data_IF_399006232875
#
_entry.id   IF_399006232875
#
_cell.length_a   1.000
_cell.length_b   1.000
_cell.length_c   1.000
_cell.angle_alpha   90.00
_cell.angle_beta   90.00
_cell.angle_gamma   90.00
#
_symmetry.space_group_name_H-M   'P 1'
#
loop_
_entity.id
_entity.type
_entity.pdbx_description
1 polymer ?
#
# COMPACT_ATOMS: atom_id res chain seq x y z
N UNK A 1 34.47 -22.77 11.79
CA UNK A 1 33.91 -23.34 10.45
C UNK A 1 33.65 -25.11 11.02
N UNK A 2 34.47 -25.71 10.73
CA UNK A 2 34.92 -27.04 11.02
C UNK A 2 33.64 -27.92 12.10
N UNK A 3 33.88 -27.25 13.24
CA UNK A 3 31.96 -27.39 13.68
C UNK A 3 31.50 -27.28 13.63
N UNK A 4 30.69 -26.05 12.30
CA UNK A 4 29.65 -25.98 12.23
C UNK A 4 29.23 -26.82 11.04
N UNK A 5 30.31 -26.99 10.41
CA UNK A 5 29.76 -28.21 8.83
C UNK A 5 29.62 -29.73 9.36
N UNK A 6 30.14 -29.37 10.98
CA UNK A 6 30.21 -31.42 11.53
C UNK A 6 28.61 -31.60 12.13
N UNK A 7 27.84 -30.28 12.14
CA UNK A 7 26.39 -30.04 12.47
C UNK A 7 25.47 -30.81 11.34
N UNK A 8 23.92 -31.15 11.47
CA UNK A 8 23.35 -31.51 10.07
C UNK A 8 23.18 -30.43 9.20
N UNK A 9 23.39 -30.61 8.51
CA UNK A 9 23.22 -29.76 7.06
C UNK A 9 22.03 -29.71 6.31
N UNK A 10 20.84 -28.72 5.92
CA UNK A 10 19.93 -28.28 4.70
C UNK A 10 20.62 -28.31 3.57
N UNK A 11 20.06 -28.29 2.41
CA UNK A 11 20.06 -27.41 0.77
C UNK A 11 18.53 -27.32 0.84
N UNK A 12 18.45 -25.84 0.11
CA UNK A 12 17.32 -25.14 -0.28
C UNK A 12 17.73 -24.33 -1.40
N UNK A 13 16.78 -24.16 -2.25
CA UNK A 13 16.55 -22.57 -2.74
C UNK A 13 16.08 -21.52 -2.02
N UNK A 14 17.14 -20.52 -2.08
CA UNK A 14 17.00 -18.91 -1.83
C UNK A 14 17.01 -18.09 -2.66
N UNK A 15 16.15 -17.21 -2.24
CA UNK A 15 16.24 -15.89 -3.20
C UNK A 15 15.71 -14.60 -2.55
N UNK A 16 16.17 -13.64 -2.88
CA UNK A 16 15.57 -12.49 -2.78
C UNK A 16 14.92 -11.21 -3.48
N UNK A 17 14.44 -10.56 -2.90
CA UNK A 17 13.69 -9.42 -3.93
C UNK A 17 14.53 -7.81 -2.64
N UNK A 18 15.52 -6.89 -3.19
CA UNK A 18 15.91 -6.28 -3.01
C UNK A 18 14.74 -4.90 -2.44
N UNK A 19 15.32 -3.98 -1.42
CA UNK A 19 14.19 -2.70 -1.38
C UNK A 19 13.67 -1.85 -2.36
N UNK A 20 14.77 -2.20 -3.68
CA UNK A 20 14.09 -1.42 -4.91
C UNK A 20 13.14 -2.14 -5.73
N UNK A 21 12.75 -3.03 -5.66
CA UNK A 21 12.31 -4.29 -5.84
C UNK A 21 13.32 -5.34 -6.77
N UNK A 22 14.59 -5.07 -7.02
CA UNK A 22 15.27 -6.04 -7.33
C UNK A 22 15.62 -7.16 -7.23
N UNK A 23 14.92 -8.14 -8.07
CA UNK A 23 14.28 -9.85 -8.13
C UNK A 23 16.02 -10.37 -7.86
N UNK A 24 17.04 -11.09 -7.04
CA UNK A 24 18.02 -12.23 -7.16
C UNK A 24 17.15 -13.67 -7.22
N UNK A 25 17.08 -14.54 -8.70
CA UNK A 25 16.59 -15.69 -8.34
C UNK A 25 17.17 -16.37 -7.20
N UNK A 26 16.24 -17.27 -7.32
CA UNK A 26 16.76 -18.58 -6.46
C UNK A 26 17.92 -19.13 -6.49
N UNK A 27 18.22 -19.52 -6.06
CA UNK A 27 19.86 -20.39 -5.67
C UNK A 27 20.09 -21.71 -4.66
N UNK A 28 20.53 -22.86 -5.49
CA UNK A 28 20.84 -23.75 -3.85
C UNK A 28 21.93 -23.08 -2.81
N UNK A 29 21.49 -22.94 -2.05
CA UNK A 29 22.52 -22.53 -0.81
C UNK A 29 22.30 -24.08 0.05
N UNK A 30 23.45 -24.27 0.99
CA UNK A 30 23.41 -25.06 2.29
C UNK A 30 24.55 -24.69 3.12
N UNK A 31 23.91 -25.15 4.34
CA UNK A 31 23.99 -24.74 5.54
C UNK A 31 23.55 -25.16 6.55
N UNK A 32 23.60 -24.91 8.07
CA UNK A 32 22.61 -25.39 9.25
C UNK A 32 21.97 -24.79 9.68
N UNK A 33 20.56 -24.91 9.63
CA UNK A 33 19.23 -24.33 10.56
C UNK A 33 19.64 -23.69 11.65
N UNK A 34 18.80 -22.38 11.85
CA UNK A 34 19.24 -21.88 13.00
C UNK A 34 18.45 -22.55 13.99
N UNK A 35 17.44 -23.39 14.12
CA UNK A 35 16.90 -24.12 15.07
C UNK A 35 17.89 -25.22 15.57
N UNK A 36 18.91 -25.49 14.51
CA UNK A 36 19.75 -26.87 15.25
C UNK A 36 21.21 -25.46 15.76
N UNK A 37 21.34 -24.61 15.45
CA UNK A 37 22.52 -23.72 16.19
C UNK A 37 21.31 -23.57 17.95
N UNK A 38 20.21 -23.15 17.64
CA UNK A 38 19.62 -22.96 19.25
C UNK A 38 19.52 -23.50 19.95
N UNK A 39 19.03 -25.52 19.64
CA UNK A 39 19.22 -26.79 20.23
C UNK A 39 20.21 -26.68 20.90
N UNK A 40 21.41 -25.71 20.95
CA UNK A 40 22.80 -25.94 21.88
C UNK A 40 22.67 -25.21 23.02
N UNK A 41 21.77 -24.31 22.76
CA UNK A 41 21.28 -23.51 23.66
C UNK A 41 20.42 -23.24 24.52
N UNK A 42 19.53 -24.65 24.45
CA UNK A 42 18.63 -25.01 25.43
C UNK A 42 17.43 -25.14 24.20
N UNK A 43 16.76 -24.53 23.35
CA UNK A 43 16.00 -24.54 22.06
C UNK A 43 15.91 -23.25 22.10
N UNK A 44 14.56 -22.56 21.16
CA UNK A 44 14.25 -21.83 20.98
C UNK A 44 12.71 -21.85 21.59
N UNK A 45 12.58 -21.07 22.45
CA UNK A 45 11.10 -20.66 22.96
C UNK A 45 10.15 -19.38 22.31
N UNK A 46 9.03 -19.47 22.85
CA UNK A 46 8.27 -18.62 22.66
C UNK A 46 8.46 -16.69 23.05
N UNK A 47 9.26 -17.30 24.13
CA UNK A 47 9.73 -15.88 24.71
C UNK A 47 11.18 -15.25 24.67
N UNK A 48 11.32 -15.59 23.56
CA UNK A 48 12.72 -15.46 23.00
C UNK A 48 12.97 -15.15 21.40
N UNK A 49 13.32 -14.11 20.97
CA UNK A 49 13.61 -13.87 19.50
C UNK A 49 15.21 -14.17 19.34
N UNK A 50 15.39 -13.54 17.55
CA UNK A 50 16.95 -14.46 17.60
C UNK A 50 17.58 -13.13 16.56
N UNK A 51 18.56 -12.53 17.11
CA UNK A 51 18.98 -11.16 16.85
C UNK A 51 20.47 -12.12 15.61
N UNK A 52 20.36 -11.39 14.47
CA UNK A 52 21.56 -11.93 13.63
C UNK A 52 22.32 -10.63 13.65
N UNK A 53 23.59 -10.35 13.47
CA UNK A 53 24.75 -9.63 13.52
C UNK A 53 25.83 -10.01 12.90
N UNK A 54 25.85 -8.88 11.98
CA UNK A 54 27.26 -8.52 10.59
C UNK A 54 28.26 -8.58 11.22
N UNK A 55 29.36 -8.41 10.19
CA UNK A 55 30.72 -7.89 10.37
C UNK A 55 30.67 -6.46 10.62
N UNK A 56 29.53 -6.15 9.08
CA UNK A 56 29.84 -4.48 9.21
C UNK A 56 28.54 -3.65 10.14
N UNK A 57 28.13 -4.31 11.32
CA UNK A 57 27.19 -3.80 11.81
C UNK A 57 26.00 -3.83 11.95
N UNK A 58 25.45 -4.41 10.42
CA UNK A 58 23.74 -4.78 10.47
C UNK A 58 23.95 -5.98 11.37
N UNK A 59 22.18 -5.37 11.85
CA UNK A 59 21.51 -6.40 12.81
C UNK A 59 20.33 -6.10 12.15
N UNK A 60 19.60 -7.53 12.70
CA UNK A 60 17.98 -7.99 12.21
C UNK A 60 17.78 -8.62 13.15
N UNK A 61 16.35 -8.82 13.79
CA UNK A 61 15.96 -9.60 14.51
C UNK A 61 14.46 -10.28 14.10
N UNK A 62 14.95 -11.63 14.35
CA UNK A 62 13.58 -12.87 13.91
C UNK A 62 12.69 -13.14 15.28
N UNK A 63 11.29 -13.04 15.13
CA UNK A 63 10.63 -13.44 15.87
C UNK A 63 10.37 -15.19 16.28
N UNK A 64 10.05 -15.62 17.01
CA UNK A 64 10.19 -17.32 17.39
C UNK A 64 8.98 -17.22 16.35
N UNK A 65 8.19 -17.10 15.58
CA UNK A 65 7.18 -17.79 14.40
C UNK A 65 7.81 -17.65 12.93
N UNK A 66 8.60 -17.06 12.95
CA UNK A 66 9.58 -16.76 11.36
C UNK A 66 10.83 -17.72 11.83
N UNK A 67 11.43 -18.02 12.82
CA UNK A 67 11.97 -19.03 12.61
C UNK A 67 11.61 -20.02 12.78
N UNK A 68 10.20 -20.71 13.98
CA UNK A 68 9.82 -22.05 14.02
C UNK A 68 9.19 -22.36 12.76
N UNK A 69 8.28 -21.78 12.03
CA UNK A 69 7.48 -21.93 11.37
C UNK A 69 7.38 -21.21 10.01
N UNK A 70 7.84 -20.22 9.97
CA UNK A 70 9.02 -19.98 8.34
C UNK A 70 7.55 -19.10 7.98
N UNK A 71 7.01 -18.06 8.98
CA UNK A 71 6.14 -17.20 8.69
C UNK A 71 7.13 -16.07 7.27
N UNK A 72 7.31 -15.76 6.48
CA UNK A 72 7.68 -14.48 5.56
C UNK A 72 6.69 -13.89 4.51
N UNK A 73 6.82 -12.72 4.40
CA UNK A 73 6.04 -12.20 3.38
C UNK A 73 6.94 -12.43 2.07
N UNK A 74 6.31 -13.26 0.95
CA UNK A 74 7.01 -13.79 -0.14
C UNK A 74 6.66 -13.22 -1.16
N UNK A 75 7.56 -13.32 -2.40
CA UNK A 75 7.24 -12.45 -3.40
C UNK A 75 7.39 -13.61 -4.84
N UNK A 76 6.56 -13.71 -6.14
CA UNK A 76 6.58 -13.89 -6.98
C UNK A 76 8.01 -13.39 -8.13
N UNK A 77 8.95 -14.18 -8.21
CA UNK A 77 10.02 -14.40 -8.67
C UNK A 77 10.23 -13.53 -10.32
N UNK A 78 9.16 -13.40 -10.76
CA UNK A 78 9.08 -13.15 -11.93
C UNK A 78 8.12 -12.00 -12.51
N UNK A 79 6.87 -11.71 -11.62
CA UNK A 79 6.21 -10.13 -11.36
C UNK A 79 6.80 -9.27 -10.14
N UNK A 80 7.02 -9.84 -9.22
CA UNK A 80 7.99 -9.74 -7.67
C UNK A 80 6.36 -8.43 -7.33
N UNK A 81 5.43 -9.14 -7.62
CA UNK A 81 4.14 -9.22 -6.75
C UNK A 81 3.92 -10.59 -5.40
N UNK A 82 3.40 -9.99 -4.34
CA UNK A 82 3.55 -10.29 -3.08
C UNK A 82 2.17 -11.83 -3.32
N UNK A 83 3.05 -12.73 -2.51
CA UNK A 83 1.99 -14.23 -3.16
C UNK A 83 1.85 -14.83 -1.77
N UNK A 84 1.20 -15.77 -1.55
CA UNK A 84 1.17 -16.96 -0.69
C UNK A 84 2.76 -17.78 -0.46
N UNK A 85 2.93 -17.94 0.70
CA UNK A 85 4.03 -18.84 0.72
C UNK A 85 4.00 -20.48 -0.08
N UNK A 86 5.01 -20.89 -0.87
CA UNK A 86 4.92 -21.94 -1.42
C UNK A 86 5.79 -22.93 -0.85
N UNK A 87 5.19 -23.90 0.07
CA UNK A 87 6.05 -24.94 0.68
C UNK A 87 6.31 -24.37 2.07
N UNK A 88 7.57 -24.93 3.08
CA UNK A 88 8.15 -24.77 4.14
C UNK A 88 8.90 -24.06 3.81
N UNK A 89 9.07 -22.81 4.37
CA UNK A 89 10.60 -22.11 4.82
C UNK A 89 11.32 -22.22 5.82
N UNK A 90 12.31 -22.03 5.84
CA UNK A 90 13.37 -22.49 6.85
C UNK A 90 14.66 -21.24 6.62
N UNK A 91 15.34 -20.97 8.16
CA UNK A 91 16.46 -19.93 8.07
C UNK A 91 17.39 -21.08 8.38
N UNK A 92 18.58 -20.85 7.63
CA UNK A 92 19.97 -21.53 7.70
C UNK A 92 20.95 -20.56 7.89
N UNK A 93 22.52 -20.51 8.54
CA UNK A 93 23.34 -20.53 8.03
C UNK A 93 23.58 -21.25 7.38
N UNK A 94 24.02 -20.54 5.91
CA UNK A 94 24.94 -20.99 4.64
C UNK A 94 26.16 -20.95 4.79
N UNK A 95 26.85 -21.76 4.12
CA UNK A 95 28.62 -22.12 3.96
C UNK A 95 28.89 -21.96 2.86
N UNK A 96 27.69 -22.61 2.00
CA UNK A 96 27.41 -22.91 0.46
C UNK A 96 26.44 -22.61 -0.92
N UNK A 97 27.10 -21.67 -1.53
CA UNK A 97 26.03 -21.68 -2.96
C UNK A 97 26.63 -22.39 -4.13
N UNK A 98 25.63 -23.11 -4.49
CA UNK A 98 25.50 -24.17 -5.65
C UNK A 98 26.33 -24.89 -5.68
N UNK A 99 26.99 -25.57 -4.39
CA UNK A 99 28.30 -26.77 -4.17
C UNK A 99 29.75 -25.53 -4.14
N UNK A 100 29.86 -24.91 -4.02
CA UNK A 100 31.23 -24.10 -3.99
C UNK A 100 30.82 -23.23 -2.45
N UNK A 101 32.06 -23.09 -1.75
CA UNK A 101 32.20 -22.55 -0.74
C UNK A 101 31.72 -20.98 -0.79
N UNK A 102 30.85 -20.09 -0.42
CA UNK A 102 30.78 -18.43 -0.24
C UNK A 102 31.80 -17.70 -0.68
N UNK A 103 31.79 -16.82 -1.60
CA UNK A 103 32.83 -15.93 -1.63
C UNK A 103 32.86 -14.78 -0.56
N UNK A 104 34.21 -15.24 0.41
CA UNK A 104 34.45 -14.44 1.56
C UNK A 104 34.26 -12.61 1.42
N UNK A 105 34.49 -12.40 -0.01
CA UNK A 105 34.80 -10.77 0.41
C UNK A 105 33.38 -10.03 -0.22
N UNK A 106 32.83 -10.78 -0.69
CA UNK A 106 31.21 -10.04 -1.59
C UNK A 106 30.21 -10.86 -0.93
N UNK A 107 30.29 -11.67 0.37
CA UNK A 107 28.76 -12.81 0.65
C UNK A 107 29.32 -13.27 2.04
N UNK A 108 31.14 -13.37 2.55
CA UNK A 108 31.24 -13.44 3.80
C UNK A 108 31.73 -14.96 3.76
N UNK A 109 31.73 -15.59 5.09
CA UNK A 109 32.15 -17.02 5.11
C UNK A 109 30.51 -17.69 5.33
N UNK A 110 29.96 -16.87 6.42
CA UNK A 110 28.72 -17.23 6.60
C UNK A 110 27.52 -16.36 6.04
N UNK A 111 26.26 -16.69 5.98
CA UNK A 111 25.28 -15.67 5.49
C UNK A 111 24.03 -16.53 6.31
N UNK A 112 23.35 -15.56 6.33
CA UNK A 112 22.11 -15.84 7.04
C UNK A 112 21.00 -16.34 5.11
N UNK A 113 20.52 -17.40 5.50
CA UNK A 113 19.10 -17.32 4.01
C UNK A 113 18.03 -17.89 4.36
N UNK A 114 17.13 -17.26 4.15
CA UNK A 114 15.82 -17.83 4.41
C UNK A 114 15.25 -19.07 2.58
N UNK A 115 15.60 -20.28 2.96
CA UNK A 115 15.37 -21.74 2.07
C UNK A 115 14.02 -22.09 1.78
N UNK A 116 13.59 -22.53 0.54
CA UNK A 116 12.91 -23.09 0.38
C UNK A 116 12.83 -24.70 -0.61
N UNK A 117 11.57 -24.78 -0.74
CA UNK A 117 11.52 -25.93 -2.19
C UNK A 117 10.92 -25.13 -3.70
N UNK A 118 10.28 -24.00 -3.71
CA UNK A 118 10.02 -23.65 -4.94
C UNK A 118 11.33 -22.13 -5.40
N UNK A 119 11.02 -23.05 -6.91
CA UNK A 119 11.64 -21.75 -7.63
C UNK A 119 11.14 -20.52 -7.82
N UNK A 120 9.81 -20.03 -7.68
CA UNK A 120 8.88 -19.33 -7.90
C UNK A 120 8.83 -18.18 -7.05
N UNK A 121 9.36 -18.37 -5.90
CA UNK A 121 9.22 -17.11 -4.83
C UNK A 121 10.59 -16.53 -4.51
N UNK A 122 10.86 -15.56 -3.65
CA UNK A 122 11.66 -15.15 -2.66
C UNK A 122 11.14 -14.17 -1.26
N UNK A 123 11.89 -14.08 -0.65
CA UNK A 123 11.60 -13.36 0.56
C UNK A 123 12.03 -11.78 0.26
N UNK A 124 12.12 -10.91 1.40
CA UNK A 124 12.57 -9.68 1.33
C UNK A 124 14.30 -9.81 1.58
N UNK A 125 14.76 -9.38 0.82
CA UNK A 125 16.95 -8.82 1.04
C UNK A 125 16.90 -8.96 2.54
N UNK A 126 16.43 -8.04 3.31
CA UNK A 126 16.45 -7.71 4.52
C UNK A 126 16.77 -9.32 5.43
N UNK A 127 16.26 -9.95 5.09
CA UNK A 127 16.38 -11.78 5.70
C UNK A 127 17.46 -12.55 5.12
N UNK A 128 18.28 -11.52 4.38
CA UNK A 128 19.37 -12.17 3.63
C UNK A 128 20.62 -11.74 4.21
N UNK A 129 21.23 -11.94 5.21
CA UNK A 129 21.99 -11.12 6.05
C UNK A 129 23.79 -11.65 5.32
N UNK A 130 24.52 -10.93 5.24
CA UNK A 130 26.14 -11.33 4.52
C UNK A 130 26.71 -10.99 5.49
N UNK A 131 28.26 -11.80 6.06
CA UNK A 131 29.38 -11.36 6.37
C UNK A 131 28.38 -11.99 8.25
N UNK A 132 27.67 -12.97 8.20
CA UNK A 132 26.92 -13.17 9.58
C UNK A 132 28.58 -13.86 10.81
N UNK A 133 28.34 -12.84 11.66
CA UNK A 133 29.09 -12.72 12.98
C UNK A 133 29.07 -13.61 14.03
N UNK A 134 27.20 -13.48 14.22
CA UNK A 134 26.84 -13.80 15.88
C UNK A 134 25.43 -13.81 15.64
N UNK A 135 24.81 -14.89 16.21
CA UNK A 135 23.44 -15.05 15.98
C UNK A 135 23.60 -14.70 17.82
N UNK A 136 22.19 -14.23 18.45
CA UNK A 136 22.17 -14.03 20.00
C UNK A 136 20.72 -14.34 20.10
N UNK A 137 20.01 -15.00 21.47
CA UNK A 137 18.42 -14.87 22.10
C UNK A 137 18.38 -13.31 22.50
N UNK A 138 17.64 -13.20 22.48
CA UNK A 138 16.66 -11.69 23.21
C UNK A 138 15.73 -12.02 23.76
N UNK A 139 15.06 -11.28 24.29
CA UNK A 139 13.79 -11.06 24.39
C UNK A 139 12.85 -11.25 23.46
N UNK A 140 11.70 -11.93 23.69
CA UNK A 140 10.37 -12.01 22.42
C UNK A 140 10.27 -10.26 22.04
N UNK A 141 10.21 -10.46 20.49
CA UNK A 141 9.01 -9.25 20.07
C UNK A 141 8.33 -9.47 19.21
N UNK A 142 7.22 -8.83 19.05
CA UNK A 142 5.98 -9.67 18.27
C UNK A 142 6.42 -8.83 17.43
N UNK A 143 5.88 -9.75 16.43
CA UNK A 143 5.31 -8.85 14.99
C UNK A 143 4.42 -8.38 14.82
N UNK A 144 4.33 -7.62 13.66
CA UNK A 144 3.29 -6.57 13.87
C UNK A 144 3.58 -6.24 12.04
N UNK A 145 2.30 -5.67 11.32
CA UNK A 145 1.97 -5.28 10.24
C UNK A 145 1.21 -3.63 10.29
N UNK A 146 1.78 -2.75 9.60
CA UNK A 146 0.98 -1.64 9.60
C UNK A 146 1.13 -1.53 7.76
N UNK A 147 -0.35 -1.35 7.45
CA UNK A 147 -0.67 -0.74 5.66
C UNK A 147 -0.40 0.79 5.58
N UNK A 148 0.63 0.38 4.40
CA UNK A 148 0.78 2.16 3.82
C UNK A 148 -0.12 2.18 2.66
N UNK A 149 -0.96 2.91 2.45
CA UNK A 149 -1.87 2.90 1.36
C UNK A 149 -1.77 4.46 0.73
N UNK A 150 -1.90 4.47 -0.49
CA UNK A 150 -1.45 5.59 -1.19
C UNK A 150 -2.10 5.18 -3.06
N UNK A 151 -1.02 5.66 -3.92
CA UNK A 151 -1.40 5.35 -5.57
C UNK A 151 -1.59 3.52 -5.66
N UNK A 152 0.13 3.36 -4.79
CA UNK A 152 0.15 1.92 -4.73
C UNK A 152 -0.64 1.36 -2.77
N UNK A 153 -0.88 -0.06 -2.77
CA UNK A 153 -0.53 -0.20 -0.87
C UNK A 153 0.31 -1.10 -1.02
N UNK A 154 0.96 -1.30 0.29
CA UNK A 154 1.89 -2.10 1.04
C UNK A 154 1.84 -2.42 2.15
N UNK A 155 1.60 -3.69 2.34
CA UNK A 155 2.45 -4.29 4.09
C UNK A 155 3.45 -3.79 4.81
N UNK A 156 3.73 -2.95 5.70
CA UNK A 156 4.98 -2.38 5.93
C UNK A 156 4.93 -3.73 7.53
N UNK A 157 5.56 -4.78 7.30
CA UNK A 157 6.14 -5.66 8.39
C UNK A 157 6.92 -4.88 9.67
N UNK A 158 7.50 -5.41 10.98
CA UNK A 158 7.87 -4.91 12.16
C UNK A 158 10.00 -4.94 10.80
N UNK A 159 10.01 -5.82 10.70
CA UNK A 159 11.56 -5.97 9.85
C UNK A 159 11.75 -5.43 9.29
N UNK A 160 11.12 -5.05 7.91
CA UNK A 160 11.38 -4.04 7.21
C UNK A 160 11.76 -2.61 7.96
N UNK A 161 10.55 -2.17 8.91
CA UNK A 161 10.33 -0.93 9.26
C UNK A 161 11.94 -1.37 9.96
N UNK A 162 12.22 -2.09 10.71
CA UNK A 162 13.34 -1.45 11.92
C UNK A 162 14.68 -1.70 10.80
N UNK A 163 15.20 -2.24 9.71
CA UNK A 163 16.00 -2.09 8.76
C UNK A 163 15.63 -0.98 8.10
N UNK A 164 14.96 -0.17 7.87
CA UNK A 164 14.80 1.42 7.60
C UNK A 164 14.75 1.83 8.10
N UNK A 165 14.91 1.65 10.16
CA UNK A 165 15.07 2.35 10.86
C UNK A 165 16.38 2.51 11.37
N UNK A 166 17.30 1.45 10.71
CA UNK A 166 18.71 1.13 10.92
C UNK A 166 19.31 2.47 11.12
N UNK A 167 20.59 2.68 11.96
CA UNK A 167 21.19 4.23 12.16
C UNK A 167 21.52 4.57 10.58
N UNK A 168 22.49 3.82 9.92
CA UNK A 168 22.80 4.15 8.88
C UNK A 168 22.09 3.96 7.71
N UNK A 169 20.32 4.37 7.51
CA UNK A 169 19.40 3.95 6.65
C UNK A 169 18.76 5.92 6.81
N UNK A 170 17.64 5.63 7.22
CA UNK A 170 16.32 6.34 7.69
C UNK A 170 15.79 7.05 9.26
N UNK A 171 17.32 6.32 9.88
CA UNK A 171 17.04 6.45 11.59
C UNK A 171 16.69 7.97 11.39
N UNK A 172 15.37 8.49 12.25
CA UNK A 172 15.72 9.84 13.40
C UNK A 172 15.13 9.42 14.58
N UNK A 173 15.20 10.74 15.26
CA UNK A 173 15.09 10.65 17.03
C UNK A 173 14.56 12.13 17.22
N UNK A 174 13.71 11.87 18.10
CA UNK A 174 12.72 13.19 18.78
C UNK A 174 13.19 13.17 20.51
N UNK A 175 13.37 13.96 20.96
CA UNK A 175 13.24 14.33 22.45
C UNK A 175 11.97 15.06 23.23
N UNK A 176 11.15 14.31 23.96
CA UNK A 176 9.79 14.67 24.34
C UNK A 176 9.94 16.11 25.64
N UNK A 177 9.22 16.37 26.09
CA UNK A 177 9.43 17.57 27.18
C UNK A 177 9.68 16.80 28.66
N UNK A 178 9.64 15.34 28.87
CA UNK A 178 9.54 14.45 29.91
C UNK A 178 10.88 14.00 29.81
N UNK A 179 11.59 14.37 28.62
CA UNK A 179 13.15 14.01 28.34
C UNK A 179 13.36 12.72 27.32
N UNK A 180 12.54 11.65 27.50
CA UNK A 180 12.01 10.38 26.54
C UNK A 180 12.34 10.37 25.09
N UNK A 181 13.97 9.88 24.64
CA UNK A 181 13.94 9.43 23.04
C UNK A 181 13.03 8.72 22.48
N UNK A 182 12.34 9.23 21.52
CA UNK A 182 11.78 8.65 20.38
C UNK A 182 12.26 8.22 19.43
N UNK A 183 12.41 7.52 19.05
CA UNK A 183 13.15 6.84 17.20
C UNK A 183 12.30 5.90 16.42
N UNK A 184 12.57 6.20 15.04
CA UNK A 184 12.30 5.39 14.24
C UNK A 184 12.74 6.07 12.46
N UNK A 185 11.60 6.29 11.75
CA UNK A 185 11.56 6.77 10.18
C UNK A 185 10.50 7.54 10.19
N UNK A 186 11.63 9.14 9.42
CA UNK A 186 10.63 10.41 9.00
C UNK A 186 9.31 9.60 8.17
N UNK A 187 8.05 10.18 8.38
CA UNK A 187 6.84 10.34 7.94
C UNK A 187 6.76 10.13 6.41
N UNK A 188 7.63 10.96 5.73
CA UNK A 188 7.83 11.18 4.55
C UNK A 188 8.52 10.13 3.88
N UNK A 189 9.40 9.10 4.55
CA UNK A 189 10.39 8.81 3.55
C UNK A 189 9.42 6.96 3.39
N UNK A 190 8.55 6.80 4.53
CA UNK A 190 7.27 5.84 4.51
C UNK A 190 6.24 5.56 3.98
N UNK A 191 5.68 7.25 3.58
CA UNK A 191 4.22 7.80 2.42
C UNK A 191 5.01 7.60 0.99
N UNK A 192 6.18 7.87 0.84
CA UNK A 192 7.08 7.50 0.04
C UNK A 192 7.17 6.34 -0.84
N UNK A 193 7.01 5.46 -0.21
CA UNK A 193 7.08 3.97 -0.52
C UNK A 193 5.77 3.55 -1.48
N UNK A 194 4.70 4.86 -0.97
CA UNK A 194 3.40 4.08 -1.65
C UNK A 194 2.22 5.59 -2.33
N UNK A 195 2.92 6.57 -2.75
CA UNK A 195 2.56 7.87 -3.41
C UNK A 195 2.91 8.36 -4.94
N UNK A 196 3.86 6.65 -5.29
CA UNK A 196 3.08 6.17 -6.51
C UNK A 196 4.54 5.13 -7.01
N UNK A 197 4.25 4.13 -7.85
CA UNK A 197 4.77 3.24 -8.23
C UNK A 197 6.32 2.66 -7.51
N UNK A 198 7.16 3.92 -7.48
CA UNK A 198 8.64 3.57 -6.72
C UNK A 198 8.73 3.89 -5.71
N UNK A 199 8.69 2.57 -5.17
CA UNK A 199 8.62 2.24 -4.09
C UNK A 199 9.95 2.55 -3.14
N UNK A 200 11.13 2.96 -3.48
CA UNK A 200 12.22 2.97 -2.66
C UNK A 200 13.62 3.49 -4.22
N UNK A 201 14.36 4.54 -3.28
CA UNK A 201 15.26 4.99 -4.07
C UNK A 201 15.53 6.55 -4.24
N UNK A 202 16.21 7.20 -5.02
CA UNK A 202 16.36 8.68 -4.57
C UNK A 202 15.07 9.73 -4.96
N UNK A 203 14.69 8.81 -5.72
CA UNK A 203 13.16 9.61 -6.79
C UNK A 203 12.09 9.04 -6.20
N UNK A 204 12.04 8.05 -4.69
CA UNK A 204 10.87 7.49 -4.62
C UNK A 204 9.37 8.68 -3.94
N UNK A 205 10.15 9.84 -2.82
CA UNK A 205 9.76 10.23 -2.47
C UNK A 205 8.93 11.58 -3.41
N UNK A 206 7.84 11.31 -3.61
CA UNK A 206 6.66 12.89 -4.93
C UNK A 206 6.71 14.41 -4.54
N UNK A 207 7.68 15.10 -4.32
CA UNK A 207 7.87 15.92 -4.13
C UNK A 207 6.48 16.92 -5.23
N UNK A 208 6.41 17.25 -6.15
CA UNK A 208 5.43 17.69 -6.96
C UNK A 208 3.83 17.49 -6.45
N UNK A 209 3.66 16.23 -6.20
CA UNK A 209 2.24 15.56 -5.29
C UNK A 209 2.35 16.02 -3.99
N UNK A 210 3.02 15.90 -3.39
CA UNK A 210 3.04 16.53 -2.09
C UNK A 210 2.75 18.43 -2.49
N UNK A 211 3.86 18.78 -3.37
CA UNK A 211 2.85 20.52 -3.66
C UNK A 211 1.84 20.76 -4.17
N UNK A 212 1.32 19.51 -4.94
CA UNK A 212 0.28 19.57 -5.41
C UNK A 212 -0.74 19.63 -4.12
N UNK A 213 -0.71 19.51 -2.86
CA UNK A 213 -1.69 19.12 -1.88
C UNK A 213 -2.44 17.75 -2.13
N UNK A 214 -2.28 16.98 -0.55
CA UNK A 214 -3.03 15.54 -0.48
C UNK A 214 -3.20 15.30 0.94
N UNK A 215 -3.70 15.08 1.81
CA UNK A 215 -3.95 14.83 3.21
C UNK A 215 -3.08 13.22 3.63
N UNK A 216 -2.67 13.35 4.99
CA UNK A 216 -2.36 12.21 5.42
C UNK A 216 -3.02 11.45 6.42
N UNK A 217 -3.76 10.67 6.42
CA UNK A 217 -4.44 10.08 7.56
C UNK A 217 -3.71 9.22 8.46
N UNK A 218 -2.86 9.21 9.64
CA UNK A 218 -2.56 8.56 10.59
C UNK A 218 -3.78 7.20 11.35
N UNK A 219 -3.83 6.00 11.03
CA UNK A 219 -5.17 5.78 12.06
C UNK A 219 -4.47 4.44 13.11
N UNK A 220 -4.76 4.82 13.75
CA UNK A 220 -4.66 3.78 15.28
C UNK A 220 -5.53 2.32 15.14
N UNK A 221 -5.37 1.65 15.91
CA UNK A 221 -5.87 0.30 16.02
C UNK A 221 -6.88 0.44 16.19
N UNK A 222 -7.77 1.58 17.25
CA UNK A 222 -8.74 2.13 17.90
C UNK A 222 -10.26 2.53 16.72
N UNK A 223 -9.24 3.10 15.64
CA UNK A 223 -10.21 3.75 15.26
C UNK A 223 -9.63 5.23 14.89
N UNK A 224 -9.09 5.60 16.00
CA UNK A 224 -8.71 7.44 15.87
C UNK A 224 -7.96 7.61 14.86
N UNK A 225 -8.41 9.01 14.09
CA UNK A 225 -7.15 9.19 12.98
C UNK A 225 -6.74 10.19 13.01
N UNK A 226 -5.82 10.99 12.84
CA UNK A 226 -4.93 12.09 12.37
C UNK A 226 -4.75 12.42 11.03
N UNK A 227 -5.18 13.89 10.80
CA UNK A 227 -5.01 14.21 9.58
C UNK A 227 -3.78 15.09 9.59
N UNK A 228 -2.37 14.64 8.80
CA UNK A 228 -1.80 15.57 8.53
C UNK A 228 -1.47 16.20 7.32
N UNK A 229 -1.32 17.41 6.58
CA UNK A 229 -1.03 17.75 5.64
C UNK A 229 0.04 18.01 4.95
N UNK A 230 0.05 17.10 3.62
CA UNK A 230 1.28 17.10 2.37
C UNK A 230 2.27 18.09 2.35
N UNK A 231 2.01 19.38 2.62
CA UNK A 231 3.00 20.43 3.00
C UNK A 231 4.09 20.40 4.37
N UNK A 232 3.03 20.25 5.71
CA UNK A 232 3.85 19.92 6.52
C UNK A 232 5.03 18.80 6.69
N UNK A 233 4.24 17.93 6.00
CA UNK A 233 4.79 16.09 5.91
C UNK A 233 6.56 16.72 5.04
N UNK A 234 5.92 17.03 3.83
CA UNK A 234 7.11 17.53 2.78
C UNK A 234 8.00 17.23 3.56
N UNK A 235 9.24 16.15 3.45
CA UNK A 235 10.61 16.12 3.53
C UNK A 235 11.14 16.69 4.82
N UNK A 236 10.17 16.27 5.57
CA UNK A 236 10.17 16.97 6.87
C UNK A 236 10.85 15.61 7.97
N UNK A 237 12.20 15.68 8.63
CA UNK A 237 12.12 14.80 9.11
C UNK A 237 12.26 15.04 10.72
N UNK A 238 11.39 15.66 11.44
CA UNK A 238 10.83 16.29 12.85
C UNK A 238 9.44 15.59 12.58
N UNK A 239 8.93 15.15 11.74
CA UNK A 239 7.61 14.21 11.88
C UNK A 239 7.88 12.35 11.66
N UNK A 240 7.95 11.67 12.86
CA UNK A 240 8.56 10.45 13.02
C UNK A 240 7.49 9.46 13.26
N UNK A 241 7.35 8.42 12.59
CA UNK A 241 6.89 7.21 12.75
C UNK A 241 7.91 6.50 13.44
N UNK A 242 7.09 6.22 15.36
CA UNK A 242 8.82 5.84 15.84
C UNK A 242 8.75 4.67 16.32
N UNK A 243 9.06 3.73 16.50
CA UNK A 243 9.41 2.23 16.87
C UNK A 243 10.12 1.85 18.09
N UNK A 244 10.61 2.71 18.48
CA UNK A 244 11.61 2.54 19.66
C UNK A 244 11.02 4.28 20.59
N UNK A 245 10.94 4.01 22.01
CA UNK A 245 11.36 4.85 23.16
C UNK A 245 12.49 4.53 23.85
N UNK A 246 13.42 5.54 24.06
CA UNK A 246 14.49 5.05 25.00
C UNK A 246 15.28 4.03 24.54
N UNK A 247 15.13 3.67 23.19
CA UNK A 247 16.07 2.17 22.73
C UNK A 247 14.93 1.15 23.04
N UNK A 248 14.21 0.81 23.99
CA UNK A 248 13.13 -0.11 24.07
C UNK A 248 12.23 -0.02 23.02
N UNK A 249 11.68 -1.31 22.49
CA UNK A 249 10.51 -1.79 21.77
C UNK A 249 9.34 -0.91 22.40
N UNK A 250 8.30 0.06 21.83
CA UNK A 250 7.19 0.50 22.24
C UNK A 250 6.14 -0.75 22.63
N UNK A 251 5.33 -0.71 23.81
CA UNK A 251 4.48 -1.38 24.47
C UNK A 251 3.21 -0.61 24.83
N UNK A 252 2.35 -1.42 25.12
CA UNK A 252 0.64 -0.94 25.50
C UNK A 252 0.15 0.04 24.48
N UNK A 253 -0.31 1.22 24.36
CA UNK A 253 -1.28 1.90 23.60
C UNK A 253 -0.09 2.89 22.74
N UNK A 254 1.28 2.79 22.70
CA UNK A 254 2.09 3.01 21.91
C UNK A 254 2.72 2.11 20.77
N UNK A 255 2.31 0.51 21.18
CA UNK A 255 2.60 -0.21 20.22
C UNK A 255 1.33 -0.45 18.91
N UNK A 256 1.97 -0.48 17.67
CA UNK A 256 3.52 -0.78 17.15
C UNK A 256 3.85 0.08 16.54
N UNK A 257 3.78 1.27 16.81
CA UNK A 257 4.24 2.13 16.23
C UNK A 257 3.29 3.94 16.94
N UNK A 258 4.10 4.72 17.09
CA UNK A 258 3.50 6.11 17.42
C UNK A 258 4.25 7.11 16.83
N UNK A 259 3.06 8.42 15.97
CA UNK A 259 3.23 9.28 15.36
C UNK A 259 3.99 10.22 16.59
N UNK A 260 5.09 10.90 16.32
CA UNK A 260 5.94 12.01 17.05
C UNK A 260 6.57 13.07 16.37
N UNK A 261 7.20 13.97 17.23
CA UNK A 261 7.26 15.05 16.50
C UNK A 261 7.52 16.36 16.92
N UNK A 262 8.87 17.39 16.74
CA UNK A 262 8.11 18.79 17.29
C UNK A 262 7.40 19.83 16.24
N UNK A 263 7.25 18.93 15.36
CA UNK A 263 5.90 19.96 14.42
C UNK A 263 5.12 19.36 14.80
N UNK A 264 4.52 18.45 15.65
CA UNK A 264 3.48 18.06 15.76
C UNK A 264 2.64 18.50 16.86
N UNK A 265 1.48 18.89 17.53
CA UNK A 265 0.66 19.31 18.93
C UNK A 265 0.66 17.86 19.19
N UNK A 266 0.45 17.99 20.93
CA UNK A 266 0.42 16.61 21.36
C UNK A 266 -0.84 16.02 20.95
N UNK A 267 -1.94 16.57 20.20
CA UNK A 267 -2.85 15.67 19.91
C UNK A 267 -2.92 14.67 19.11
N UNK A 268 -1.80 15.68 18.22
CA UNK A 268 -2.13 14.77 17.06
C UNK A 268 -0.19 13.36 17.04
N UNK A 269 0.08 13.81 18.34
CA UNK A 269 1.02 12.22 18.76
C UNK A 269 0.43 11.10 19.21
N UNK A 270 -0.26 10.30 18.02
CA UNK A 270 -0.80 9.12 18.14
C UNK A 270 0.19 8.06 18.47
N UNK A 271 -0.43 6.80 19.38
CA UNK A 271 0.32 5.56 19.31
C UNK A 271 -0.76 4.65 18.78
N UNK A 272 -0.16 3.14 18.64
CA UNK A 272 -1.26 1.98 18.03
C UNK A 272 -1.18 1.93 16.72
N UNK A 273 -0.62 2.73 15.72
CA UNK A 273 -0.78 3.14 14.28
C UNK A 273 -0.97 2.04 13.60
N UNK A 274 -1.90 1.61 12.99
CA UNK A 274 -2.62 0.29 12.28
C UNK A 274 -2.50 0.88 10.82
N UNK A 275 -2.52 1.46 10.24
CA UNK A 275 -2.77 2.23 8.87
C UNK A 275 -2.06 4.06 8.88
N UNK A 276 -1.70 3.81 7.37
CA UNK A 276 -1.04 5.19 7.10
C UNK A 276 -1.71 5.48 5.68
N UNK A 277 -2.31 6.41 5.19
CA UNK A 277 -3.55 6.99 4.21
C UNK A 277 -2.61 8.07 3.61
N UNK A 278 -2.43 7.92 2.34
CA UNK A 278 -2.29 9.07 1.52
C UNK A 278 -3.61 9.59 0.79
N UNK A 279 -4.22 10.70 1.36
CA UNK A 279 -5.65 10.48 0.31
C UNK A 279 -5.30 11.75 -0.93
N UNK A 280 -4.75 11.60 -1.93
CA UNK A 280 -5.04 12.43 -2.54
C UNK A 280 -6.33 12.73 -3.25
N UNK A 281 -6.78 14.07 -2.49
CA UNK A 281 -7.78 14.89 -2.87
C UNK A 281 -7.78 15.11 -4.40
N UNK A 282 -8.45 14.81 -5.11
CA UNK A 282 -9.54 15.75 -6.04
C UNK A 282 -9.52 16.69 -4.88
N UNK A 283 -9.72 18.40 -5.72
CA UNK A 283 -9.94 19.62 -4.57
C UNK A 283 -11.49 19.26 -4.56
N UNK A 284 -12.09 19.29 -3.43
CA UNK A 284 -13.40 19.80 -2.91
C UNK A 284 -14.76 18.84 -1.83
N UNK A 285 -13.90 18.60 -0.95
CA UNK A 285 -15.13 18.51 0.53
C UNK A 285 -14.43 18.54 1.60
N UNK A 286 -14.54 19.39 2.58
CA UNK A 286 -15.45 20.48 2.39
C UNK A 286 -15.11 21.67 4.10
N UNK A 287 -15.93 22.39 4.14
CA UNK A 287 -16.26 22.58 5.58
C UNK A 287 -17.71 23.00 6.07
N UNK A 288 -18.74 23.02 6.60
CA UNK A 288 -19.63 23.08 6.82
C UNK A 288 -19.38 24.35 7.98
N UNK A 289 -19.54 25.62 7.98
CA UNK A 289 -20.60 26.47 9.43
C UNK A 289 -21.08 27.48 8.67
N UNK A 290 -22.32 27.95 8.96
CA UNK A 290 -23.80 29.16 8.84
C UNK A 290 -24.21 29.26 7.32
N UNK A 291 -25.26 28.89 7.03
CA UNK A 291 -25.24 29.33 5.95
C UNK A 291 -26.03 31.47 5.75
N UNK A 292 -25.93 31.70 4.62
CA UNK A 292 -26.91 31.78 3.58
C UNK A 292 -26.19 31.95 2.10
N UNK A 293 -26.66 30.93 1.08
CA UNK A 293 -27.36 31.41 -0.43
C UNK A 293 -26.04 31.22 -1.46
N UNK A 294 -26.10 30.14 -1.44
CA UNK A 294 -26.03 29.75 -3.09
C UNK A 294 -25.40 30.58 -4.15
N UNK A 295 -24.27 29.56 -4.58
CA UNK A 295 -23.90 29.36 -6.47
C UNK A 295 -22.92 27.83 -6.53
N UNK A 296 -23.39 27.61 -7.41
CA UNK A 296 -22.98 25.99 -7.33
C UNK A 296 -21.82 26.45 -8.40
N UNK A 297 -20.41 25.61 -8.22
CA UNK A 297 -19.23 26.05 -9.20
C UNK A 297 -19.93 25.49 -10.28
N UNK A 298 -19.64 26.28 -11.35
CA UNK A 298 -19.50 25.71 -12.65
C UNK A 298 -18.38 24.68 -13.39
N UNK A 299 -18.85 23.67 -13.50
CA UNK A 299 -17.64 22.79 -14.43
C UNK A 299 -17.12 23.28 -15.64
N UNK A 300 -16.35 22.37 -16.48
CA UNK A 300 -15.22 22.81 -17.21
C UNK A 300 -16.41 23.37 -18.59
N UNK A 301 -15.32 23.68 -19.26
CA UNK A 301 -16.64 24.07 -20.28
C UNK A 301 -16.04 22.46 -20.82
N UNK A 302 -17.35 22.18 -22.10
CA UNK A 302 -17.69 20.49 -22.87
C UNK A 302 -15.89 21.50 -23.88
N UNK A 303 -15.25 19.68 -24.32
CA UNK A 303 -14.50 19.99 -25.62
C UNK A 303 -15.14 19.43 -26.30
N UNK A 304 -16.31 18.52 -26.06
CA UNK A 304 -17.01 18.52 -26.80
C UNK A 304 -18.97 18.43 -27.04
N UNK A 305 -19.01 19.03 -28.18
CA UNK A 305 -20.55 19.57 -27.58
C UNK A 305 -22.08 18.41 -28.16
N UNK A 306 -22.38 17.76 -27.24
CA UNK A 306 -23.28 17.20 -27.25
C UNK A 306 -24.94 17.22 -28.26
N UNK A 307 -25.26 16.06 -28.07
CA UNK A 307 -26.88 16.00 -29.40
C UNK A 307 -27.76 17.17 -28.23
N UNK A 308 -28.34 18.55 -28.94
CA UNK A 308 -29.26 19.07 -28.25
C UNK A 308 -30.45 19.00 -27.91
N UNK A 309 -30.52 17.79 -28.44
CA UNK A 309 -31.80 16.93 -27.91
C UNK A 309 -32.03 15.59 -27.25
N UNK A 310 -30.56 15.29 -26.93
CA UNK A 310 -30.11 13.85 -26.33
C UNK A 310 -30.73 13.76 -24.73
N UNK A 311 -31.22 13.05 -24.44
CA UNK A 311 -31.56 13.36 -22.74
C UNK A 311 -31.28 12.09 -21.97
N UNK A 312 -31.09 11.49 -20.75
CA UNK A 312 -31.28 9.94 -20.31
C UNK A 312 -32.23 10.25 -19.22
N UNK A 313 -32.94 9.29 -18.93
CA UNK A 313 -34.06 8.96 -17.77
C UNK A 313 -33.39 8.04 -16.63
N UNK A 314 -33.61 8.89 -15.18
CA UNK A 314 -33.18 7.86 -14.04
C UNK A 314 -34.45 6.81 -13.84
N UNK A 315 -34.51 5.72 -13.63
CA UNK A 315 -36.11 4.77 -12.98
C UNK A 315 -36.01 3.89 -12.59
N UNK A 316 -36.95 3.14 -11.76
CA UNK A 316 -37.38 2.45 -11.05
C UNK A 316 -37.21 2.31 -9.44
N UNK A 317 -35.84 1.94 -8.79
CA UNK A 317 -35.97 1.81 -7.27
C UNK A 317 -35.34 3.32 -6.93
N UNK A 318 -35.78 4.19 -7.33
CA UNK A 318 -35.86 6.12 -6.90
C UNK A 318 -36.78 6.17 -6.69
N UNK A 319 -36.88 7.12 -5.31
CA UNK A 319 -38.00 7.82 -4.82
C UNK A 319 -38.83 8.66 -6.12
N UNK A 320 -38.21 9.55 -7.59
CA UNK A 320 -38.74 10.21 -8.38
C UNK A 320 -38.46 9.86 -9.85
N UNK A 321 -38.89 9.31 -10.22
CA UNK A 321 -37.86 9.10 -11.59
C UNK A 321 -37.43 10.73 -12.52
N UNK A 322 -36.55 10.71 -12.74
CA UNK A 322 -36.17 12.35 -13.46
C UNK A 322 -35.72 11.73 -14.86
N UNK A 323 -36.17 12.99 -15.97
CA UNK A 323 -34.93 12.80 -16.81
C UNK A 323 -34.25 14.04 -17.27
N UNK A 324 -32.91 13.85 -17.19
CA UNK A 324 -31.99 15.13 -17.63
C UNK A 324 -31.69 15.32 -19.33
N UNK A 325 -31.69 16.68 -19.56
CA UNK A 325 -31.72 16.99 -20.81
C UNK A 325 -30.11 17.09 -21.10
N UNK A 326 -29.41 17.41 -22.31
CA UNK A 326 -28.27 17.89 -22.20
C UNK A 326 -27.75 18.94 -21.63
N UNK A 327 -28.72 20.17 -21.49
CA UNK A 327 -28.67 21.49 -20.40
C UNK A 327 -28.26 21.18 -19.46
N UNK A 328 -28.93 20.07 -18.45
CA UNK A 328 -29.18 19.61 -17.42
C UNK A 328 -27.62 18.95 -17.10
N UNK A 329 -27.53 17.91 -17.87
CA UNK A 329 -26.10 17.41 -17.76
C UNK A 329 -24.68 17.95 -17.80
N UNK A 330 -24.88 19.29 -19.22
CA UNK A 330 -23.54 20.52 -19.07
C UNK A 330 -23.64 21.10 -17.96
N UNK A 331 -25.21 21.39 -17.16
CA UNK A 331 -24.86 22.46 -15.90
C UNK A 331 -24.22 21.20 -14.29
N UNK A 332 -24.26 19.82 -14.50
CA UNK A 332 -24.36 19.40 -13.24
C UNK A 332 -22.70 19.13 -13.33
N UNK A 333 -21.93 19.83 -14.06
CA UNK A 333 -20.38 20.25 -14.21
C UNK A 333 -19.78 19.46 -15.11
N UNK A 334 -19.45 19.36 -16.11
CA UNK A 334 -18.39 18.64 -16.64
C UNK A 334 -17.14 18.54 -16.77
N UNK A 335 -16.46 17.29 -17.12
CA UNK A 335 -15.35 17.23 -17.06
C UNK A 335 -14.46 16.82 -18.36
N UNK A 336 -13.91 17.36 -19.20
CA UNK A 336 -12.65 16.29 -19.98
C UNK A 336 -11.50 15.86 -19.32
N UNK A 337 -11.51 14.60 -19.72
CA UNK A 337 -10.47 14.04 -19.31
C UNK A 337 -10.18 12.24 -20.00
N UNK A 338 -9.09 12.02 -20.05
CA UNK A 338 -8.13 10.63 -20.23
C UNK A 338 -8.84 9.53 -19.89
N UNK A 339 -9.84 8.33 -20.54
CA UNK A 339 -9.70 7.13 -19.93
C UNK A 339 -9.21 5.83 -21.03
N UNK A 340 -9.05 4.78 -20.26
CA UNK A 340 -8.38 3.65 -20.58
C UNK A 340 -9.31 2.65 -21.66
N UNK A 341 -9.68 2.70 -22.23
CA UNK A 341 -10.56 1.78 -22.90
C UNK A 341 -9.88 -0.05 -22.95
N UNK A 342 -10.65 -1.18 -22.78
CA UNK A 342 -9.75 -2.25 -22.79
C UNK A 342 -9.98 -3.01 -24.45
N UNK A 343 -10.03 -2.17 -25.27
CA UNK A 343 -9.87 -2.80 -26.46
C UNK A 343 -9.06 -1.56 -27.34
N UNK A 344 -9.21 -0.50 -26.87
CA UNK A 344 -8.78 0.50 -27.34
C UNK A 344 -7.85 1.64 -27.49
N UNK A 345 -7.40 0.96 -25.85
CA UNK A 345 -5.96 2.25 -25.50
C UNK A 345 -6.96 3.08 -24.63
N UNK A 346 -5.59 4.64 -24.36
CA UNK A 346 -5.75 5.34 -24.06
C UNK A 346 -7.25 6.82 -25.23
N UNK A 347 -8.13 7.02 -24.25
CA UNK A 347 -8.80 8.01 -25.22
C UNK A 347 -9.34 9.16 -24.44
N UNK A 348 -9.00 10.17 -24.88
CA UNK A 348 -9.87 11.40 -24.55
C UNK A 348 -11.29 11.41 -24.50
N UNK A 349 -12.31 12.40 -23.68
CA UNK A 349 -13.79 11.85 -23.38
C UNK A 349 -13.77 13.14 -22.40
N UNK A 350 -15.40 13.70 -22.87
CA UNK A 350 -16.21 14.74 -21.93
C UNK A 350 -17.20 14.13 -21.52
N UNK A 351 -17.82 14.04 -20.46
CA UNK A 351 -18.96 13.95 -19.71
C UNK A 351 -18.83 14.74 -18.47
N UNK A 352 -19.97 13.80 -17.56
CA UNK A 352 -20.51 14.21 -16.53
C UNK A 352 -19.66 12.71 -15.49
N UNK A 353 -19.73 12.58 -14.30
CA UNK A 353 -18.85 11.67 -13.12
C UNK A 353 -20.27 11.42 -13.02
N UNK A 354 -20.48 10.13 -12.72
CA UNK A 354 -21.71 9.15 -12.41
C UNK A 354 -21.90 9.52 -10.91
N UNK A 355 -20.85 9.78 -9.66
CA UNK A 355 -20.96 10.26 -8.39
C UNK A 355 -22.34 11.50 -8.94
N UNK A 356 -22.00 12.45 -9.45
CA UNK A 356 -22.88 13.27 -10.28
C UNK A 356 -24.14 13.34 -9.99
N UNK A 357 -24.22 12.18 -11.00
CA UNK A 357 -25.61 11.79 -12.26
C UNK A 357 -26.22 10.85 -10.83
N UNK A 358 -25.60 10.24 -10.16
CA UNK A 358 -26.80 9.41 -8.96
C UNK A 358 -27.07 10.39 -7.46
N UNK A 359 -26.26 11.78 -7.26
CA UNK A 359 -26.61 12.44 -6.44
C UNK A 359 -28.08 13.27 -7.14
N UNK A 360 -28.54 13.13 -8.30
CA UNK A 360 -29.42 13.82 -8.85
C UNK A 360 -30.89 13.34 -8.42
N UNK A 361 -30.67 12.11 -8.05
CA UNK A 361 -32.04 10.72 -7.63
C UNK A 361 -31.81 10.34 -6.64
N UNK A 362 -32.52 10.32 -5.27
CA UNK A 362 -32.94 9.62 -4.21
C UNK A 362 -33.15 8.01 -4.60
N UNK A 363 -31.59 7.12 -4.92
CA UNK A 363 -31.71 6.09 -4.41
C UNK A 363 -32.15 5.22 -3.24
N UNK A 364 -33.48 4.02 -3.99
CA UNK A 364 -34.08 3.12 -3.03
C UNK A 364 -32.93 2.40 -2.11
N UNK A 365 -33.10 2.45 -0.79
CA UNK A 365 -31.86 0.92 -0.66
C UNK A 365 -31.66 -0.40 -0.97
N UNK A 366 -32.86 -0.55 -1.48
CA UNK A 366 -33.34 -1.88 -1.73
C UNK A 366 -32.56 -2.05 -2.86
N UNK A 367 -32.25 -1.10 -3.90
CA UNK A 367 -31.61 -0.97 -5.23
C UNK A 367 -29.62 -1.76 -5.18
N UNK A 368 -29.73 -2.63 -5.42
CA UNK A 368 -28.39 -3.78 -5.82
C UNK A 368 -27.92 -3.69 -7.41
N UNK A 369 -28.43 -2.64 -8.45
CA UNK A 369 -28.24 -3.10 -9.75
C UNK A 369 -28.88 -2.11 -10.30
N UNK A 370 -27.62 -1.15 -11.36
CA UNK A 370 -28.53 -0.50 -12.19
C UNK A 370 -28.20 -1.02 -13.47
N UNK A 371 -29.30 -0.81 -14.26
CA UNK A 371 -29.25 -1.27 -15.89
C UNK A 371 -29.06 -0.05 -16.44
N UNK A 372 -27.66 -0.01 -17.80
CA UNK A 372 -27.82 1.19 -18.87
C UNK A 372 -28.57 0.60 -19.67
N UNK A 373 -29.95 1.14 -20.44
CA UNK A 373 -30.62 1.22 -21.13
C UNK A 373 -30.03 1.72 -22.96
N UNK A 374 -29.25 1.70 -24.07
CA UNK A 374 -29.77 2.13 -24.99
C UNK A 374 -31.14 2.49 -25.91
N UNK A 375 -31.09 3.23 -26.66
CA UNK A 375 -31.57 3.47 -27.84
C UNK A 375 -32.35 1.78 -28.68
N UNK A 376 -31.20 1.16 -28.80
CA UNK A 376 -31.81 0.06 -30.27
C UNK A 376 -31.85 -0.74 -29.10
N UNK A 377 -32.44 -1.03 -27.36
CA UNK A 377 -32.50 -2.12 -27.01
C UNK A 377 -31.46 -3.20 -26.48
N UNK A 378 -30.08 -2.17 -26.75
CA UNK A 378 -29.36 -3.51 -25.74
C UNK A 378 -29.40 -2.78 -24.17
N UNK A 379 -28.91 -3.66 -23.50
CA UNK A 379 -28.95 -3.23 -22.08
C UNK A 379 -28.43 -4.15 -21.45
N UNK A 380 -27.41 -3.29 -20.18
CA UNK A 380 -26.43 -3.97 -19.64
C UNK A 380 -26.71 -3.65 -17.70
N UNK A 381 -26.45 -4.95 -17.30
CA UNK A 381 -26.46 -4.49 -15.77
C UNK A 381 -25.34 -4.81 -15.01
N UNK A 382 -25.09 -3.47 -14.26
CA UNK A 382 -24.20 -3.10 -13.32
C UNK A 382 -24.24 -3.27 -11.77
N UNK A 383 -23.43 -3.80 -11.20
CA UNK A 383 -23.18 -3.66 -9.34
C UNK A 383 -24.00 -2.25 -8.95
N UNK A 384 -24.73 -1.73 -8.49
CA UNK A 384 -24.91 -0.25 -7.86
C UNK A 384 -23.27 0.19 -6.92
N UNK A 385 -23.04 -0.99 -6.49
CA UNK A 385 -21.62 -0.64 -5.02
C UNK A 385 -20.30 -0.45 -6.12
N UNK A 386 -20.71 -1.06 -7.60
CA UNK A 386 -19.11 -0.87 -8.60
C UNK A 386 -19.32 0.41 -8.85
N UNK A 387 -20.49 0.80 -9.30
CA UNK A 387 -20.85 2.52 -10.02
C UNK A 387 -20.39 3.41 -9.40
N UNK A 388 -20.87 2.91 -8.27
CA UNK A 388 -20.97 4.21 -7.11
C UNK A 388 -19.15 4.47 -6.68
N UNK A 389 -18.53 3.04 -6.42
CA UNK A 389 -17.18 2.78 -5.88
C UNK A 389 -15.95 3.40 -7.50
N UNK A 390 -16.83 3.51 -8.40
CA UNK A 390 -15.81 4.12 -9.84
C UNK A 390 -15.81 5.36 -10.46
N UNK A 391 -14.73 5.91 -9.36
CA UNK A 391 -14.49 7.57 -9.75
C UNK A 391 -14.13 7.77 -10.67
N UNK A 392 -13.83 7.09 -12.00
CA UNK A 392 -13.67 7.30 -13.26
C UNK A 392 -15.02 7.33 -14.10
N UNK A 393 -15.58 6.54 -14.22
CA UNK A 393 -16.98 6.29 -14.79
C UNK A 393 -17.55 7.67 -14.71
N UNK A 394 -18.13 7.75 -16.12
CA UNK A 394 -18.60 9.10 -16.84
C UNK A 394 -19.97 8.46 -17.82
N UNK A 395 -20.69 9.24 -17.24
CA UNK A 395 -21.95 9.30 -18.28
C UNK A 395 -21.53 10.60 -19.62
N UNK A 396 -20.77 10.40 -20.58
CA UNK A 396 -19.88 11.17 -21.45
C UNK A 396 -21.07 11.22 -23.01
N UNK A 397 -20.54 11.93 -24.17
CA UNK A 397 -21.35 11.79 -25.24
C UNK A 397 -20.17 12.15 -26.52
N UNK A 398 -20.40 12.21 -27.39
CA UNK A 398 -19.89 12.36 -28.98
C UNK A 398 -20.98 13.43 -29.35
N UNK A 399 -20.28 13.88 -30.75
CA UNK A 399 -21.52 14.87 -31.18
C UNK A 399 -23.01 14.25 -31.24
N UNK A 400 -22.67 12.67 -31.83
CA UNK A 400 -23.89 12.17 -31.94
C UNK A 400 -24.64 11.16 -31.15
N UNK A 401 -24.56 11.05 -29.86
CA UNK A 401 -25.19 9.75 -28.60
C UNK A 401 -24.55 10.40 -27.24
N UNK A 402 -24.88 10.11 -26.71
CA UNK A 402 -24.93 9.97 -24.79
C UNK A 402 -24.30 8.77 -25.19
N UNK A 403 -23.68 8.02 -23.91
CA UNK A 403 -22.68 7.16 -23.72
C UNK A 403 -22.20 6.63 -22.41
N UNK A 404 -21.29 5.50 -21.94
CA UNK A 404 -20.63 5.34 -20.40
C UNK A 404 -19.74 5.04 -20.75
N UNK A 405 -18.62 5.84 -20.43
CA UNK A 405 -17.14 5.25 -20.45
C UNK A 405 -16.93 4.86 -18.92
N UNK A 406 -16.59 3.37 -18.64
CA UNK A 406 -16.41 2.58 -17.25
C UNK A 406 -15.20 1.79 -17.22
N UNK A 407 -13.68 2.98 -16.84
CA UNK A 407 -12.55 2.32 -17.15
C UNK A 407 -12.44 1.33 -16.05
N UNK A 408 -12.14 0.40 -16.23
CA UNK A 408 -11.35 -0.98 -15.09
C UNK A 408 -12.66 -1.83 -15.44
N UNK A 409 -13.92 -1.52 -16.13
CA UNK A 409 -14.59 -2.89 -16.98
C UNK A 409 -14.74 -3.13 -18.24
N UNK A 410 -15.32 -4.39 -18.05
CA UNK A 410 -15.02 -5.04 -19.77
C UNK A 410 -15.81 -4.04 -20.24
N UNK A 411 -15.44 -4.01 -21.87
CA UNK A 411 -16.13 -3.14 -23.15
C UNK A 411 -17.56 -3.50 -23.17
N UNK A 412 -18.45 -4.50 -22.85
CA UNK A 412 -19.54 -4.47 -22.91
C UNK A 412 -20.09 -3.26 -21.78
N UNK A 413 -19.96 -2.93 -20.83
CA UNK A 413 -20.56 -1.81 -20.07
C UNK A 413 -20.26 -0.44 -20.36
N UNK A 414 -19.46 -0.58 -21.60
CA UNK A 414 -19.50 0.87 -22.51
C UNK A 414 -20.46 0.85 -23.32
N UNK A 415 -21.94 1.35 -22.83
CA UNK A 415 -22.72 1.26 -23.60
C UNK A 415 -23.05 2.61 -24.31
N UNK A 416 -23.32 2.65 -25.98
CA UNK A 416 -23.36 3.42 -26.86
C UNK A 416 -25.21 3.81 -26.62
N UNK A 417 -25.05 5.04 -27.02
CA UNK A 417 -26.88 5.42 -27.42
C UNK A 417 -27.62 5.57 -26.15
N UNK A 418 -27.05 6.12 -24.86
CA UNK A 418 -27.87 5.88 -23.82
C UNK A 418 -28.96 6.72 -23.43
N UNK A 419 -30.06 6.05 -23.34
CA UNK A 419 -31.47 6.73 -22.97
C UNK A 419 -32.01 6.38 -21.84
N UNK A 420 -31.39 5.58 -20.62
CA UNK A 420 -31.84 4.93 -19.65
C UNK A 420 -31.00 4.73 -18.55
N UNK A 421 -31.17 4.92 -17.30
CA UNK A 421 -30.53 4.23 -16.21
C UNK A 421 -31.77 3.44 -15.14
N UNK A 422 -31.98 2.48 -14.97
CA UNK A 422 -32.81 1.74 -14.13
C UNK A 422 -32.26 1.73 -12.76
N UNK A 423 -32.35 1.68 -11.56
CA UNK A 423 -32.21 0.95 -10.62
C UNK A 423 -33.24 -0.04 -10.51
N UNK A 424 -32.38 -1.31 -10.38
CA UNK A 424 -33.15 -2.51 -9.67
C UNK A 424 -32.99 -3.07 -8.42
#
# INVERSE_FOLDING_TARGET
>A
MEELKALPSVEGLGGIMSSTGKITPPENYKGVLVTTLLEQLGGLSEDRSVEVIAEDGYSITFSPAQILEGNYITYDVSSGDEIETIGKLQTIIAYERNGEPLDADSEGQLRLVVIGESPLQVVDGHWSVKWVKQIKLKEAVEDWTVEFIGAISEPMDRATFESGAAPDCHMASWTDEEGHVWSGIPLYYLIGRVDDEVKHGDDAYRDDLAKAGYTIDVVATDGYTVTLDSFTVMRNDNIIIANLVDGQPLSGDDFPLRLVGSDLTKKQMIGGIAQVVINFEQEGEGAATEAPTEETPAGETPAVIGPADASVTFTGLVDAEKTLSMEDLEALGVVNTTVEHPKKGSMEVTGVPFSKLLAEVTIKPEATTVAFLASDGFSVDVPLADLEACEQCLLGWDEEMLRTYMPGFESSFWAKDLVRIEFK
#
